data_IF_883398205191
#
_entry.id   IF_883398205191
#
_cell.length_a   1.000
_cell.length_b   1.000
_cell.length_c   1.000
_cell.angle_alpha   90.00
_cell.angle_beta   90.00
_cell.angle_gamma   90.00
#
_symmetry.space_group_name_H-M   'P 1'
#
loop_
_entity.id
_entity.type
_entity.pdbx_description
1 polymer ?
#
# COMPACT_ATOMS: atom_id res chain seq x y z
N UNK A 1 25.31 53.03 -15.14
CA UNK A 1 24.52 53.91 -13.78
C UNK A 1 23.27 53.13 -12.93
N UNK A 2 23.95 53.75 -11.97
CA UNK A 2 22.85 52.77 -10.75
C UNK A 2 22.13 53.54 -10.94
N UNK A 3 21.18 52.48 -10.89
CA UNK A 3 19.35 53.00 -10.77
C UNK A 3 19.39 53.26 -9.10
N UNK A 4 19.55 54.81 -8.86
CA UNK A 4 18.87 55.35 -7.46
C UNK A 4 17.66 55.29 -7.44
N UNK A 5 16.93 54.98 -7.52
CA UNK A 5 15.60 54.45 -6.95
C UNK A 5 15.50 54.47 -5.87
N UNK A 6 15.14 55.61 -5.18
CA UNK A 6 14.66 56.06 -4.09
C UNK A 6 14.02 55.20 -3.21
N UNK A 7 14.05 55.60 -1.75
CA UNK A 7 13.82 53.93 -0.88
C UNK A 7 12.18 54.38 -0.76
N UNK A 8 10.93 55.25 -1.07
CA UNK A 8 10.34 55.24 -1.17
C UNK A 8 9.63 54.76 -2.33
N UNK A 9 10.13 54.86 -3.20
CA UNK A 9 9.37 53.97 -4.96
C UNK A 9 10.19 52.53 -4.62
N UNK A 10 10.57 51.94 -3.55
CA UNK A 10 11.27 51.33 -3.33
C UNK A 10 10.35 50.29 -2.89
N UNK A 11 9.61 50.95 -1.40
CA UNK A 11 8.70 50.50 -0.34
C UNK A 11 7.28 50.68 -1.77
N UNK A 12 6.96 51.50 -2.29
CA UNK A 12 5.85 51.26 -2.95
C UNK A 12 5.98 50.51 -4.11
N UNK A 13 7.05 50.09 -4.65
CA UNK A 13 7.31 48.68 -5.46
C UNK A 13 6.70 47.62 -4.51
N UNK A 14 7.38 47.32 -3.25
CA UNK A 14 7.20 46.04 -2.61
C UNK A 14 5.53 46.29 -2.00
N UNK A 15 4.91 47.50 -1.48
CA UNK A 15 3.72 47.35 -1.73
C UNK A 15 2.71 46.54 -2.50
N UNK A 16 3.08 47.04 -3.90
CA UNK A 16 2.28 46.86 -4.86
C UNK A 16 2.41 45.22 -5.43
N UNK A 17 3.47 44.81 -5.34
CA UNK A 17 3.80 42.86 -5.09
C UNK A 17 3.07 42.33 -4.12
N UNK A 18 2.99 42.77 -2.79
CA UNK A 18 2.69 42.35 -1.49
C UNK A 18 1.02 42.31 -1.83
N UNK A 19 0.24 43.04 -2.35
CA UNK A 19 -1.05 43.34 -2.62
C UNK A 19 -1.55 42.37 -3.76
N UNK A 20 -0.53 42.50 -5.34
CA UNK A 20 -0.88 41.78 -5.69
C UNK A 20 -0.64 39.96 -5.66
N UNK A 21 0.41 39.53 -5.18
CA UNK A 21 0.87 38.41 -4.13
C UNK A 21 -0.70 37.84 -3.37
N UNK A 22 -0.82 38.56 -2.77
CA UNK A 22 -1.83 38.54 -1.97
C UNK A 22 -3.27 38.16 -2.51
N UNK A 23 -3.87 38.48 -3.85
CA UNK A 23 -4.69 38.04 -4.56
C UNK A 23 -4.27 37.16 -5.38
N UNK A 24 -3.22 36.53 -5.99
CA UNK A 24 -2.99 36.10 -6.83
C UNK A 24 -2.52 34.77 -6.24
N UNK A 25 -2.09 34.21 -4.67
CA UNK A 25 -1.60 33.43 -4.26
C UNK A 25 -2.74 31.99 -3.95
N UNK A 26 -3.89 32.71 -3.40
CA UNK A 26 -4.90 31.51 -3.16
C UNK A 26 -5.79 31.45 -4.59
N UNK A 27 -5.43 31.48 -5.59
CA UNK A 27 -6.25 31.45 -6.94
C UNK A 27 -4.81 30.38 -7.22
N UNK A 28 -4.20 30.46 -7.25
CA UNK A 28 -2.94 29.50 -7.77
C UNK A 28 -3.06 27.83 -7.11
N UNK A 29 -2.91 28.52 -5.46
CA UNK A 29 -3.31 26.79 -4.39
C UNK A 29 -4.24 26.40 -4.82
N UNK A 30 -5.78 27.16 -5.09
CA UNK A 30 -6.87 26.40 -5.78
C UNK A 30 -6.70 25.52 -7.16
N UNK A 31 -5.87 26.29 -7.76
CA UNK A 31 -5.77 25.58 -9.50
C UNK A 31 -4.82 24.17 -9.47
N UNK A 32 -3.83 24.73 -8.22
CA UNK A 32 -2.99 23.16 -8.05
C UNK A 32 -3.22 22.24 -7.23
N UNK A 33 -4.22 22.75 -6.27
CA UNK A 33 -5.34 21.55 -5.41
C UNK A 33 -6.04 20.76 -6.52
N UNK A 34 -6.78 21.29 -7.59
CA UNK A 34 -7.47 20.42 -8.59
C UNK A 34 -6.75 19.53 -9.22
N UNK A 35 -5.75 20.41 -9.89
CA UNK A 35 -4.77 19.40 -10.77
C UNK A 35 -4.44 18.11 -10.09
N UNK A 36 -3.29 18.30 -8.68
CA UNK A 36 -3.09 17.36 -7.72
C UNK A 36 -4.58 16.41 -7.75
N UNK A 37 -5.23 16.52 -7.24
CA UNK A 37 -6.76 15.54 -7.33
C UNK A 37 -6.72 14.78 -8.64
N UNK A 38 -6.07 15.17 -9.74
CA UNK A 38 -6.35 14.58 -11.17
C UNK A 38 -5.57 13.95 -11.25
N UNK A 39 -4.32 13.82 -10.25
CA UNK A 39 -2.77 12.86 -10.30
C UNK A 39 -3.17 11.98 -9.33
N UNK A 40 -3.98 12.16 -8.21
CA UNK A 40 -4.32 11.32 -7.00
C UNK A 40 -5.02 10.70 -7.81
N UNK A 41 -5.87 10.95 -8.66
CA UNK A 41 -6.92 10.46 -8.94
C UNK A 41 -6.51 8.61 -9.65
N UNK A 42 -5.31 9.28 -10.84
CA UNK A 42 -4.78 8.55 -11.76
C UNK A 42 -3.83 7.93 -10.72
N UNK A 43 -2.95 7.89 -10.04
CA UNK A 43 -2.77 7.15 -9.25
C UNK A 43 -3.02 5.91 -8.58
N UNK A 44 -4.73 5.99 -7.79
CA UNK A 44 -5.49 5.49 -7.41
C UNK A 44 -5.69 4.23 -8.46
N UNK A 45 -5.98 5.20 -9.51
CA UNK A 45 -6.37 3.64 -10.78
C UNK A 45 -5.35 2.92 -11.00
N UNK A 46 -4.16 3.25 -11.17
CA UNK A 46 -2.89 2.48 -11.20
C UNK A 46 -2.61 1.62 -10.04
N UNK A 47 -3.13 1.94 -8.76
CA UNK A 47 -2.72 1.11 -7.31
C UNK A 47 -3.98 -0.41 -7.58
N UNK A 48 -5.05 0.73 -8.14
CA UNK A 48 -6.61 -0.77 -8.05
C UNK A 48 -5.86 -1.48 -9.14
N UNK A 49 -5.43 -1.40 -10.27
CA UNK A 49 -4.84 -1.96 -11.50
C UNK A 49 -3.89 -3.30 -10.85
N UNK A 50 -2.60 -2.87 -9.85
CA UNK A 50 -2.11 -3.60 -9.24
C UNK A 50 -2.83 -4.37 -8.20
N UNK A 51 -3.65 -4.35 -7.09
CA UNK A 51 -4.26 -4.74 -6.57
C UNK A 51 -5.01 -5.88 -7.70
N UNK A 52 -6.02 -5.43 -8.22
CA UNK A 52 -6.41 -6.46 -9.12
C UNK A 52 -5.26 -7.56 -9.51
N UNK A 53 -4.69 -7.02 -10.15
CA UNK A 53 -3.56 -8.07 -11.05
C UNK A 53 -2.97 -8.99 -9.55
N UNK A 54 -2.85 -9.07 -8.35
CA UNK A 54 -2.02 -9.69 -7.27
C UNK A 54 -3.48 -10.47 -7.00
N UNK A 55 -4.67 -10.21 -6.59
CA UNK A 55 -5.79 -10.75 -6.58
C UNK A 55 -6.12 -11.68 -7.36
N UNK A 56 -6.13 -11.35 -8.94
CA UNK A 56 -5.78 -12.51 -9.91
C UNK A 56 -5.19 -13.39 -10.21
N UNK A 57 -3.59 -13.22 -8.95
CA UNK A 57 -2.80 -13.97 -9.38
C UNK A 57 -2.99 -14.98 -8.49
N UNK A 58 -3.04 -14.38 -6.96
CA UNK A 58 -3.52 -15.36 -5.88
C UNK A 58 -4.97 -16.16 -6.25
N UNK A 59 -6.29 -15.68 -6.91
CA UNK A 59 -7.21 -16.52 -6.87
C UNK A 59 -7.28 -18.00 -7.87
N UNK A 60 -5.88 -17.33 -9.23
CA UNK A 60 -5.85 -18.59 -10.01
C UNK A 60 -5.25 -19.41 -9.28
N UNK A 61 -4.07 -19.48 -8.16
CA UNK A 61 -3.26 -20.17 -7.64
C UNK A 61 -4.40 -20.87 -6.40
N UNK A 62 -5.25 -20.61 -6.10
CA UNK A 62 -6.32 -20.89 -4.82
C UNK A 62 -6.97 -22.11 -5.46
N UNK A 63 -7.73 -21.80 -6.91
CA UNK A 63 -8.39 -22.11 -7.95
C UNK A 63 -7.60 -23.29 -8.48
N UNK A 64 -6.58 -23.30 -8.57
CA UNK A 64 -5.60 -24.69 -9.04
C UNK A 64 -5.98 -25.90 -7.94
N UNK A 65 -5.65 -25.39 -6.66
CA UNK A 65 -6.02 -26.53 -5.43
C UNK A 65 -7.28 -26.36 -4.33
N UNK A 66 -7.77 -25.69 -4.82
CA UNK A 66 -9.38 -25.29 -4.55
C UNK A 66 -10.69 -26.04 -4.73
N UNK A 67 -12.09 -25.84 -4.04
CA UNK A 67 -13.64 -26.18 -4.64
C UNK A 67 -13.57 -25.16 -6.36
N UNK A 68 -14.68 -25.52 -6.47
CA UNK A 68 -15.35 -24.97 -7.96
C UNK A 68 -15.26 -23.00 -7.59
N UNK A 69 -15.12 -22.38 -8.39
CA UNK A 69 -14.82 -20.88 -8.51
C UNK A 69 -15.43 -20.03 -8.11
N UNK A 70 -17.00 -20.35 -7.87
CA UNK A 70 -17.99 -19.66 -7.49
C UNK A 70 -18.22 -18.74 -5.93
N UNK A 71 -17.90 -20.04 -5.07
CA UNK A 71 -18.06 -19.60 -3.68
C UNK A 71 -16.25 -19.03 -3.44
N UNK A 72 -15.25 -19.61 -3.47
CA UNK A 72 -13.88 -19.45 -3.45
C UNK A 72 -14.01 -17.83 -3.70
N UNK A 73 -14.04 -17.41 -4.72
CA UNK A 73 -13.43 -15.81 -5.58
C UNK A 73 -14.43 -15.33 -3.79
N UNK A 74 -16.20 -15.41 -3.47
CA UNK A 74 -16.38 -14.22 -2.69
C UNK A 74 -15.95 -14.32 -1.53
N UNK A 75 -15.31 -15.68 -0.79
CA UNK A 75 -14.89 -15.88 0.18
C UNK A 75 -13.25 -15.11 0.27
N UNK A 76 -12.61 -15.22 -1.08
CA UNK A 76 -11.15 -14.85 -0.81
C UNK A 76 -11.67 -13.04 -1.15
N UNK A 77 -12.49 -12.45 -1.42
CA UNK A 77 -12.52 -11.37 -1.62
C UNK A 77 -13.17 -10.59 -0.02
N UNK A 78 -14.05 -11.24 0.70
CA UNK A 78 -14.07 -10.92 2.04
C UNK A 78 -12.75 -10.90 2.93
N UNK A 79 -12.05 -12.00 2.81
CA UNK A 79 -10.65 -12.47 2.90
C UNK A 79 -10.03 -10.98 3.07
N UNK A 80 -9.57 -11.03 2.13
CA UNK A 80 -8.76 -9.66 1.46
C UNK A 80 -9.09 -8.18 2.10
N UNK A 81 -10.67 -8.09 2.67
CA UNK A 81 -10.62 -7.33 3.63
C UNK A 81 -10.04 -7.46 5.44
N UNK A 82 -9.77 -8.51 5.73
CA UNK A 82 -9.43 -8.51 7.30
C UNK A 82 -7.93 -7.78 7.73
N UNK A 83 -8.03 -7.58 8.78
CA UNK A 83 -7.21 -6.77 9.46
C UNK A 83 -6.87 -7.61 10.78
N UNK A 84 -5.99 -7.05 11.36
CA UNK A 84 -5.35 -7.49 12.79
C UNK A 84 -5.32 -5.98 13.62
N UNK A 85 -5.80 -6.21 14.89
CA UNK A 85 -5.97 -4.59 15.70
C UNK A 85 -4.52 -4.99 16.42
N UNK A 86 -3.47 -4.09 16.87
CA UNK A 86 -2.41 -4.01 17.35
C UNK A 86 -2.79 -3.64 18.70
N UNK A 87 -2.07 -4.32 19.97
CA UNK A 87 -2.36 -4.13 21.04
C UNK A 87 -2.39 -3.16 21.47
N UNK A 88 -2.99 -2.57 22.61
CA UNK A 88 -3.31 -1.13 23.50
C UNK A 88 -1.28 -1.22 24.63
N UNK A 89 -1.24 -0.39 23.64
CA UNK A 89 -0.22 0.26 24.24
C UNK A 89 0.39 0.84 25.76
N UNK A 90 -0.77 0.76 26.34
CA UNK A 90 -1.04 2.02 27.71
C UNK A 90 0.11 0.82 28.81
N UNK A 91 0.03 -0.41 29.15
CA UNK A 91 1.04 -1.00 29.37
C UNK A 91 2.15 -1.82 29.10
N UNK A 92 3.43 -1.12 29.60
CA UNK A 92 4.36 -1.94 29.17
C UNK A 92 5.02 -3.21 29.67
N UNK A 93 4.23 -3.93 31.01
CA UNK A 93 4.42 -5.33 31.04
C UNK A 93 3.45 -6.13 30.10
N UNK A 94 4.35 -6.73 29.37
CA UNK A 94 3.62 -8.21 28.64
C UNK A 94 2.66 -7.43 27.40
N UNK A 95 3.41 -6.42 26.77
CA UNK A 95 3.27 -6.16 24.85
C UNK A 95 3.82 -7.41 24.61
N UNK A 96 5.03 -7.46 24.49
CA UNK A 96 5.76 -8.31 23.40
C UNK A 96 4.64 -9.67 23.82
N UNK A 97 4.36 -10.02 24.77
CA UNK A 97 3.16 -11.81 24.72
C UNK A 97 2.24 -11.18 24.08
N UNK A 98 1.65 -9.82 24.30
CA UNK A 98 0.06 -9.60 23.40
C UNK A 98 0.42 -9.64 21.83
N UNK A 99 1.57 -9.21 21.52
CA UNK A 99 2.00 -9.21 20.52
C UNK A 99 2.24 -10.41 19.77
N UNK A 100 2.63 -11.27 20.08
CA UNK A 100 2.92 -12.90 19.97
C UNK A 100 1.52 -13.24 19.69
N UNK A 101 0.73 -13.12 20.67
CA UNK A 101 -0.61 -13.98 20.47
C UNK A 101 -1.54 -13.22 19.53
N UNK A 102 -1.13 -12.36 19.09
CA UNK A 102 -1.71 -11.08 17.66
C UNK A 102 -1.58 -11.87 16.39
N UNK A 103 0.00 -11.96 16.53
CA UNK A 103 0.52 -12.69 15.35
C UNK A 103 0.18 -14.37 15.40
N UNK A 104 0.43 -15.00 16.54
CA UNK A 104 -0.48 -16.56 16.50
C UNK A 104 -2.06 -16.41 15.82
N UNK A 105 -2.65 -15.57 16.71
CA UNK A 105 -4.10 -15.75 15.93
C UNK A 105 -4.19 -15.73 14.62
N UNK A 106 -3.53 -14.26 14.22
CA UNK A 106 -3.25 -13.66 12.93
C UNK A 106 -3.08 -14.95 11.80
N UNK A 107 -1.95 -15.71 11.86
CA UNK A 107 -1.33 -17.03 11.87
C UNK A 107 -2.12 -18.25 11.75
N UNK A 108 -2.90 -18.58 12.84
CA UNK A 108 -4.03 -19.32 12.48
C UNK A 108 -5.21 -19.18 11.53
N UNK A 109 -5.75 -17.91 11.71
CA UNK A 109 -6.58 -17.14 10.50
C UNK A 109 -6.27 -17.84 9.30
N UNK A 110 -5.22 -17.01 8.57
CA UNK A 110 -4.49 -17.35 7.68
C UNK A 110 -4.52 -18.90 7.43
N UNK A 111 -3.80 -19.92 8.13
CA UNK A 111 -3.74 -21.40 7.88
C UNK A 111 -5.34 -21.87 7.85
N UNK A 112 -6.00 -20.96 8.37
CA UNK A 112 -7.47 -21.50 8.66
C UNK A 112 -8.31 -21.49 7.17
N UNK A 113 -7.80 -20.21 6.54
CA UNK A 113 -8.68 -19.60 5.26
C UNK A 113 -8.15 -20.63 4.40
N UNK A 114 -6.89 -20.89 4.03
CA UNK A 114 -5.91 -21.55 2.87
C UNK A 114 -6.46 -22.76 2.91
N UNK A 115 -7.00 -23.99 3.96
CA UNK A 115 -7.34 -24.76 4.26
C UNK A 115 -9.05 -24.85 4.01
N UNK A 116 -9.34 -24.22 3.82
CA UNK A 116 -10.88 -23.92 3.44
C UNK A 116 -11.29 -23.55 1.89
N UNK A 117 -10.21 -22.84 1.61
CA UNK A 117 -10.11 -22.24 0.47
C UNK A 117 -9.37 -22.96 -0.92
N UNK A 118 -8.37 -24.00 -0.63
CA UNK A 118 -7.70 -24.57 -0.98
C UNK A 118 -7.15 -26.16 0.11
N UNK A 119 -8.43 -27.28 0.02
CA UNK A 119 -8.38 -28.21 0.99
C UNK A 119 -7.49 -29.11 0.06
N UNK A 120 -6.97 -29.35 -0.94
CA UNK A 120 -6.55 -30.31 -1.70
C UNK A 120 -4.96 -29.64 -2.25
N UNK A 121 -4.78 -29.14 -1.51
CA UNK A 121 -3.04 -28.30 -1.44
C UNK A 121 -1.93 -29.18 -0.28
N UNK A 122 -1.39 -29.47 -1.01
CA UNK A 122 0.08 -30.42 -0.23
C UNK A 122 0.61 -28.85 1.06
N UNK A 123 1.20 -29.40 2.13
CA UNK A 123 1.62 -28.50 2.90
C UNK A 123 2.80 -27.32 2.30
N UNK A 124 3.38 -27.67 1.54
CA UNK A 124 4.50 -26.86 0.82
C UNK A 124 3.40 -25.94 0.22
N UNK A 125 2.75 -26.33 -0.51
CA UNK A 125 1.69 -25.36 -1.82
C UNK A 125 0.72 -24.70 -0.68
N UNK A 126 0.19 -25.15 0.21
CA UNK A 126 -0.41 -24.50 1.56
C UNK A 126 0.32 -23.14 1.95
N UNK A 127 1.20 -23.76 2.38
CA UNK A 127 2.19 -22.46 3.05
C UNK A 127 2.94 -21.43 1.94
N UNK A 128 2.72 -21.58 0.58
CA UNK A 128 2.88 -20.89 -0.36
C UNK A 128 1.66 -20.29 -0.91
N UNK A 129 0.25 -20.76 -0.44
CA UNK A 129 -0.68 -20.02 -1.18
C UNK A 129 -1.34 -19.16 -0.17
N UNK A 130 -0.68 -19.12 1.53
CA UNK A 130 -0.76 -18.02 2.47
C UNK A 130 -0.06 -17.04 2.58
N UNK A 131 1.21 -16.92 2.09
CA UNK A 131 2.45 -16.11 1.62
C UNK A 131 1.60 -15.09 0.32
N UNK A 132 0.86 -15.84 -0.45
CA UNK A 132 0.20 -15.30 -1.58
C UNK A 132 -0.35 -14.29 -1.26
N UNK A 133 -1.94 -15.05 -0.28
CA UNK A 133 -2.86 -14.33 0.09
C UNK A 133 -2.74 -13.14 0.72
N UNK A 134 -1.12 -12.94 1.48
CA UNK A 134 -0.76 -11.91 2.45
C UNK A 134 -0.17 -11.31 1.39
N UNK A 135 0.18 -11.18 0.37
CA UNK A 135 0.66 -10.36 -0.50
C UNK A 135 -0.48 -9.24 -1.24
N UNK A 136 -1.61 -10.45 -1.36
CA UNK A 136 -2.38 -9.84 -2.10
C UNK A 136 -3.51 -8.90 -1.19
N UNK A 137 -3.70 -9.34 0.02
CA UNK A 137 -4.17 -8.36 1.00
C UNK A 137 -3.36 -6.92 1.11
N UNK A 138 -1.70 -6.89 1.13
CA UNK A 138 -1.10 -6.08 1.57
C UNK A 138 -1.45 -5.25 -0.02
N UNK A 139 -1.12 -5.18 -1.07
CA UNK A 139 -1.66 -4.81 -2.38
C UNK A 139 -2.81 -4.03 -1.91
N UNK A 140 -3.84 -4.99 -2.01
CA UNK A 140 -5.27 -4.41 -1.69
C UNK A 140 -5.54 -3.81 -0.78
N UNK A 141 -4.95 -3.43 0.42
CA UNK A 141 -5.03 -2.59 1.57
C UNK A 141 -4.45 -1.46 1.22
N UNK A 142 -2.93 -1.34 0.85
CA UNK A 142 -2.43 -0.15 0.11
C UNK A 142 -3.40 1.04 -0.66
N UNK A 143 -4.17 0.22 -1.68
CA UNK A 143 -5.18 0.59 -2.91
C UNK A 143 -6.47 1.30 -1.58
N UNK A 144 -6.64 0.57 -1.26
CA UNK A 144 -7.35 0.90 -0.40
C UNK A 144 -7.60 2.48 0.57
N UNK A 145 -6.00 2.12 1.48
CA UNK A 145 -6.08 3.37 2.32
C UNK A 145 -5.60 4.71 1.66
N UNK A 146 -4.69 4.58 -0.01
CA UNK A 146 -4.78 5.27 -0.77
C UNK A 146 -6.20 6.34 -1.17
N UNK A 147 -7.36 5.64 -1.65
CA UNK A 147 -8.13 5.80 -2.31
C UNK A 147 -9.14 6.22 -1.28
N UNK A 148 -9.24 6.15 0.24
CA UNK A 148 -9.55 6.87 0.89
C UNK A 148 -9.20 7.96 1.52
N UNK A 149 -8.15 8.23 1.67
CA UNK A 149 -7.59 9.72 1.94
C UNK A 149 -7.81 10.60 0.69
N UNK A 150 -7.50 9.98 -0.62
CA UNK A 150 -7.94 10.70 -1.51
C UNK A 150 -9.26 10.99 -1.43
N UNK A 151 -10.59 10.38 -1.43
CA UNK A 151 -11.97 11.11 -1.08
C UNK A 151 -11.76 11.70 -0.15
N UNK A 152 -11.25 11.61 0.98
CA UNK A 152 -10.94 12.56 2.39
C UNK A 152 -10.87 13.70 2.07
N UNK A 153 -9.73 13.88 0.90
CA UNK A 153 -9.28 15.15 0.68
C UNK A 153 -10.30 15.94 -0.10
N UNK A 154 -10.61 15.09 -0.96
CA UNK A 154 -11.86 15.63 -2.42
C UNK A 154 -12.85 16.54 -1.46
N UNK A 155 -13.48 15.78 -0.66
CA UNK A 155 -14.46 15.74 0.06
C UNK A 155 -14.65 17.23 1.12
N UNK A 156 -13.56 17.20 1.70
CA UNK A 156 -12.83 18.55 3.11
C UNK A 156 -11.97 19.64 1.97
N UNK A 157 -11.84 19.48 0.78
CA UNK A 157 -11.36 20.29 0.06
C UNK A 157 -9.78 20.73 0.70
N UNK A 158 -8.80 19.94 1.08
CA UNK A 158 -8.43 20.33 1.89
C UNK A 158 -6.94 20.16 1.15
N UNK A 159 -6.32 21.17 0.76
CA UNK A 159 -4.89 21.37 -0.14
C UNK A 159 -3.89 20.49 0.45
N UNK A 160 -3.87 21.25 1.37
CA UNK A 160 -2.77 20.48 2.90
C UNK A 160 -2.90 19.02 2.32
N UNK A 161 -3.95 17.81 2.44
CA UNK A 161 -4.33 16.73 2.27
C UNK A 161 -3.47 16.00 0.73
N UNK A 162 -4.10 16.75 0.05
CA UNK A 162 -3.84 16.73 -1.81
C UNK A 162 -2.12 16.48 -1.69
N UNK A 163 -1.68 17.89 -0.90
CA UNK A 163 -0.04 17.94 -1.24
C UNK A 163 0.86 16.53 -0.60
N UNK A 164 0.20 16.17 0.60
CA UNK A 164 1.16 15.18 1.45
C UNK A 164 0.83 13.84 0.78
N UNK A 165 -0.26 13.40 0.19
CA UNK A 165 -0.50 12.70 -0.58
C UNK A 165 -0.03 12.25 -2.01
N UNK A 166 0.40 13.95 -3.01
CA UNK A 166 1.32 13.53 -3.92
C UNK A 166 2.78 13.53 -3.43
N UNK A 167 3.32 14.02 -2.21
CA UNK A 167 4.77 13.65 -1.94
C UNK A 167 4.81 12.07 -1.86
N UNK A 168 4.08 11.25 -0.89
CA UNK A 168 4.10 10.07 -0.86
C UNK A 168 3.87 9.39 -1.62
N UNK A 169 2.79 9.57 -2.86
CA UNK A 169 2.82 8.99 -3.69
C UNK A 169 3.87 8.19 -4.83
N UNK A 170 5.07 8.44 -4.47
CA UNK A 170 6.06 7.51 -5.45
C UNK A 170 6.74 6.42 -4.47
N UNK A 171 6.66 6.38 -3.23
CA UNK A 171 7.03 5.83 -2.80
C UNK A 171 6.00 4.05 -2.52
N UNK A 172 4.67 4.96 -2.02
CA UNK A 172 3.23 4.28 -2.25
C UNK A 172 3.11 2.91 -3.16
N UNK A 173 3.91 3.60 -4.60
CA UNK A 173 3.73 3.05 -6.07
C UNK A 173 4.31 1.64 -6.24
N UNK A 174 6.24 2.34 -5.48
CA UNK A 174 6.75 1.14 -5.18
C UNK A 174 6.20 0.26 -4.17
N UNK A 175 6.26 0.53 -3.15
CA UNK A 175 5.42 -0.47 -2.17
C UNK A 175 4.26 -1.09 -3.11
N UNK A 176 3.69 -0.87 -3.86
CA UNK A 176 2.53 -1.35 -4.52
C UNK A 176 2.99 -2.88 -5.32
N UNK A 177 4.37 -1.87 -6.34
CA UNK A 177 4.83 -3.13 -7.37
C UNK A 177 6.00 -4.06 -6.91
N UNK A 178 6.10 -4.08 -5.33
CA UNK A 178 7.03 -4.89 -4.23
C UNK A 178 5.98 -5.91 -4.26
N UNK A 179 4.76 -5.85 -3.92
CA UNK A 179 4.11 -6.57 -3.05
C UNK A 179 3.18 -7.51 -4.60
N UNK A 180 2.77 -7.00 -5.15
CA UNK A 180 2.50 -7.50 -6.89
C UNK A 180 3.57 -8.64 -7.16
N UNK A 181 5.26 -8.40 -6.89
CA UNK A 181 6.06 -9.13 -7.31
C UNK A 181 6.71 -10.30 -6.57
N UNK A 182 5.70 -9.92 -5.29
CA UNK A 182 6.48 -10.76 -4.37
C UNK A 182 5.21 -11.91 -4.04
N UNK A 183 3.95 -10.91 -4.36
CA UNK A 183 2.92 -12.04 -4.90
C UNK A 183 3.10 -13.45 -6.19
N UNK A 184 3.61 -12.85 -7.24
CA UNK A 184 4.05 -13.65 -8.10
C UNK A 184 5.07 -14.58 -7.82
N UNK A 185 6.44 -13.65 -7.26
CA UNK A 185 7.20 -14.64 -6.73
C UNK A 185 6.51 -16.11 -5.43
N UNK A 186 5.71 -15.64 -4.93
CA UNK A 186 5.04 -17.14 -3.94
C UNK A 186 4.44 -18.00 -4.88
N UNK A 187 3.63 -17.46 -5.79
CA UNK A 187 2.67 -18.31 -6.50
C UNK A 187 3.20 -19.34 -7.48
N UNK A 188 5.07 -18.61 -8.06
CA UNK A 188 5.64 -19.52 -8.58
C UNK A 188 6.77 -20.22 -7.53
N UNK A 189 6.49 -20.16 -6.17
CA UNK A 189 7.18 -21.04 -5.53
C UNK A 189 8.83 -20.38 -5.14
N UNK A 190 9.21 -19.38 -5.32
CA UNK A 190 10.32 -18.61 -4.96
C UNK A 190 10.35 -18.60 -4.07
N UNK A 191 11.65 -19.01 -3.40
CA UNK A 191 12.18 -18.20 -1.97
C UNK A 191 12.23 -16.70 -1.92
N UNK A 192 11.88 -15.96 -0.69
CA UNK A 192 12.06 -14.37 -0.88
C UNK A 192 12.76 -14.44 1.01
N UNK A 193 13.49 -13.42 0.87
CA UNK A 193 13.60 -13.14 2.27
C UNK A 193 14.74 -14.12 3.53
N UNK A 194 14.56 -14.88 3.99
CA UNK A 194 14.87 -15.92 4.91
C UNK A 194 15.36 -16.84 4.35
N UNK A 195 14.45 -17.53 3.52
CA UNK A 195 14.41 -18.88 2.61
C UNK A 195 15.80 -18.39 1.57
N UNK A 196 16.23 -17.12 1.17
CA UNK A 196 17.17 -17.49 0.40
C UNK A 196 18.20 -17.62 0.77
N UNK A 197 18.76 -16.87 2.34
CA UNK A 197 20.05 -16.93 2.71
C UNK A 197 19.93 -18.84 3.29
N UNK A 198 18.78 -19.21 3.81
CA UNK A 198 19.23 -20.50 3.88
C UNK A 198 19.42 -21.24 2.60
N UNK A 199 18.81 -21.30 1.40
CA UNK A 199 19.64 -21.79 0.22
C UNK A 199 20.74 -20.99 -0.60
N UNK A 200 21.22 -19.84 -0.32
CA UNK A 200 22.66 -19.53 -0.58
C UNK A 200 23.94 -20.55 0.10
N UNK A 201 23.38 -20.47 1.50
CA UNK A 201 24.51 -20.86 2.38
C UNK A 201 24.31 -22.42 2.11
N UNK A 202 23.52 -23.48 1.57
CA UNK A 202 23.41 -24.67 1.40
C UNK A 202 24.10 -24.67 -0.12
N UNK A 203 23.89 -23.82 -1.12
CA UNK A 203 24.43 -23.93 -2.81
C UNK A 203 26.36 -23.34 -1.87
N UNK A 204 26.79 -22.65 -1.10
CA UNK A 204 28.13 -22.29 -0.54
C UNK A 204 28.92 -23.29 -0.40
N UNK A 205 28.37 -24.10 0.66
CA UNK A 205 28.54 -25.50 1.17
C UNK A 205 28.90 -26.83 0.41
N UNK A 206 27.59 -26.88 -0.33
CA UNK A 206 27.83 -28.04 -1.37
C UNK A 206 28.55 -27.85 -2.67
N UNK A 207 28.54 -26.70 -2.70
CA UNK A 207 29.87 -26.22 -4.27
C UNK A 207 31.40 -26.35 -3.45
N UNK A 208 31.56 -26.36 -1.97
CA UNK A 208 32.78 -27.20 -1.28
C UNK A 208 33.36 -28.87 -1.08
#
# INVERSE_FOLDING_TARGET
MPFNIDIVTWIFIMIIFFTISIFLTPRMIGLQARMGLGQLRKSVRELEGLAKESRRAALRAITKHGKPKRDVAREFDNFLEFFAIAPVSEDPVGVLRRMEHVLDVRKKRFEGVVARLAPNAEPEAAANLEMTIEGAMASYTLYRLVRHFTLLAEKTRSYQLVMLLQMQLPFLKEYAKAFVDATKAFVAGKPIGDGVGAMTATKLIGDA
#
